data_IF_029788154540
#
_entry.id   IF_029788154540
#
_cell.length_a   1.000
_cell.length_b   1.000
_cell.length_c   1.000
_cell.angle_alpha   90.00
_cell.angle_beta   90.00
_cell.angle_gamma   90.00
#
_symmetry.space_group_name_H-M   'P 1'
#
loop_
_entity.id
_entity.type
_entity.pdbx_description
1 polymer ?
#
# COMPACT_ATOMS: atom_id res chain seq x y z
N UNK A 1 -17.04 6.09 1.47
CA UNK A 1 -16.30 7.40 1.05
C UNK A 1 -14.68 6.68 1.66
N UNK A 2 -13.68 7.13 0.18
CA UNK A 2 -12.57 6.96 -0.08
C UNK A 2 -11.20 8.10 1.09
N UNK A 3 -10.36 7.57 1.50
CA UNK A 3 -9.48 8.27 2.25
C UNK A 3 -8.85 8.94 1.08
N UNK A 4 -8.45 10.47 1.01
CA UNK A 4 -7.26 10.69 0.14
C UNK A 4 -6.01 10.62 0.17
N UNK A 5 -5.33 11.24 -0.41
CA UNK A 5 -3.40 10.48 -0.51
C UNK A 5 -3.06 10.99 1.46
N UNK A 6 -3.65 12.57 1.94
CA UNK A 6 -2.98 13.29 3.08
C UNK A 6 -3.81 12.16 4.37
N UNK A 7 -4.81 12.00 4.21
CA UNK A 7 -5.84 10.65 5.23
C UNK A 7 -5.16 9.56 5.12
N UNK A 8 -4.20 9.12 3.82
CA UNK A 8 -4.21 7.53 3.76
C UNK A 8 -2.72 7.56 4.80
N UNK A 9 -1.74 8.51 4.05
CA UNK A 9 -0.26 9.06 4.64
C UNK A 9 -0.72 8.49 6.84
N UNK A 10 -1.33 9.84 7.05
CA UNK A 10 -1.68 10.00 8.33
C UNK A 10 -2.45 8.83 8.94
N UNK A 11 -2.90 8.04 8.25
CA UNK A 11 -3.05 6.69 8.72
C UNK A 11 -2.21 5.61 9.08
N UNK A 12 -1.59 5.79 7.99
CA UNK A 12 -0.41 5.16 8.03
C UNK A 12 0.33 5.53 9.33
N UNK A 13 1.12 6.81 9.58
CA UNK A 13 1.68 7.14 10.51
C UNK A 13 1.12 6.99 12.20
N UNK A 14 -0.67 7.05 12.20
CA UNK A 14 -1.21 6.97 13.40
C UNK A 14 -1.08 5.28 13.85
N UNK A 15 -0.38 4.27 12.72
CA UNK A 15 -0.36 2.86 12.71
C UNK A 15 -1.66 2.12 12.63
N UNK A 16 -2.53 3.02 12.16
CA UNK A 16 -4.35 2.48 12.02
C UNK A 16 -4.45 1.53 10.82
N UNK A 17 -3.51 1.85 9.62
CA UNK A 17 -3.60 1.32 8.94
C UNK A 17 -1.82 0.75 8.69
N UNK A 18 -1.01 -0.62 8.53
CA UNK A 18 -0.51 -1.15 8.35
C UNK A 18 0.33 -2.11 7.20
N UNK A 19 1.24 -0.84 6.74
CA UNK A 19 2.34 -1.84 5.21
C UNK A 19 3.24 -2.07 5.21
N UNK A 20 3.59 -3.30 5.14
CA UNK A 20 5.36 -3.72 5.30
C UNK A 20 6.21 -3.86 4.06
N UNK A 21 7.07 -3.50 3.73
CA UNK A 21 7.77 -2.26 3.86
C UNK A 21 7.07 -1.09 4.03
N UNK A 22 6.91 0.02 4.70
CA UNK A 22 5.98 0.94 4.71
C UNK A 22 6.00 2.42 3.28
N UNK A 23 5.16 2.23 2.53
CA UNK A 23 5.18 3.55 1.72
C UNK A 23 5.70 4.72 1.77
N UNK A 24 6.59 5.08 0.92
CA UNK A 24 7.12 6.65 0.70
C UNK A 24 5.51 7.62 0.48
N UNK A 25 6.11 8.73 0.45
CA UNK A 25 4.26 10.12 0.27
C UNK A 25 3.97 9.62 -1.20
N UNK A 26 5.26 10.09 -1.78
CA UNK A 26 5.47 9.75 -3.69
C UNK A 26 4.42 8.21 -4.29
N UNK A 27 4.45 7.19 -3.32
CA UNK A 27 3.67 6.42 -3.58
C UNK A 27 2.38 6.25 -3.33
N UNK A 28 1.57 7.57 -2.84
CA UNK A 28 0.46 7.41 -2.64
C UNK A 28 -0.30 8.53 -3.57
N UNK A 29 -1.22 8.47 -4.32
CA UNK A 29 -1.93 8.99 -4.73
C UNK A 29 -3.31 9.08 -4.93
N UNK A 30 -3.69 10.33 -5.23
CA UNK A 30 -5.53 10.87 -5.38
C UNK A 30 -6.63 10.09 -4.20
N UNK A 31 -6.43 9.10 -4.14
CA UNK A 31 -7.45 7.95 -3.44
C UNK A 31 -6.52 6.31 -2.97
N UNK A 32 -5.47 5.80 -3.80
CA UNK A 32 -4.65 5.08 -3.87
C UNK A 32 -3.61 4.71 -3.03
N UNK A 33 -2.72 3.92 -2.85
CA UNK A 33 -1.64 3.40 -2.68
C UNK A 33 -1.12 2.39 -3.65
N UNK A 34 0.54 2.85 -4.11
CA UNK A 34 1.26 1.91 -5.10
C UNK A 34 1.76 0.93 -4.48
N UNK A 35 1.23 -0.56 -4.81
CA UNK A 35 2.40 -1.72 -4.65
C UNK A 35 3.26 -2.54 -5.41
N UNK A 36 4.06 -3.13 -4.74
CA UNK A 36 5.43 -3.86 -5.81
C UNK A 36 4.99 -5.50 -5.94
N UNK A 37 5.06 -5.80 -6.81
CA UNK A 37 5.14 -7.47 -7.18
C UNK A 37 6.28 -8.06 -6.31
N UNK A 38 6.22 -8.84 -5.80
CA UNK A 38 6.52 -9.51 -4.85
C UNK A 38 7.46 -10.93 -6.17
N UNK A 39 8.38 -10.99 -5.38
CA UNK A 39 9.36 -12.80 -5.93
C UNK A 39 8.93 -14.07 -5.96
N UNK A 40 7.48 -14.39 -5.63
CA UNK A 40 7.25 -15.62 -5.21
C UNK A 40 6.15 -16.08 -5.62
N UNK A 41 6.35 -17.14 -6.57
CA UNK A 41 4.95 -17.41 -7.62
C UNK A 41 4.91 -18.99 -7.56
N UNK A 42 3.78 -19.48 -8.06
CA UNK A 42 3.29 -20.49 -7.98
C UNK A 42 2.56 -21.03 -8.97
N UNK A 43 2.84 -22.34 -9.76
CA UNK A 43 2.52 -22.98 -11.15
C UNK A 43 1.60 -24.01 -10.78
N UNK A 44 0.88 -24.66 -11.58
CA UNK A 44 -0.12 -26.08 -11.79
C UNK A 44 0.91 -27.09 -12.51
N UNK A 45 1.45 -28.47 -12.13
CA UNK A 45 1.62 -29.80 -12.24
C UNK A 45 0.63 -30.51 -12.49
N UNK A 46 0.42 -30.84 -14.08
CA UNK A 46 -0.49 -31.65 -14.35
C UNK A 46 -0.66 -33.09 -14.16
#
# INVERSE_FOLDING_TARGET
MRLCDRDIYQYLQDGKIKIDPQPDYDQISGLTVDIRLGNKFRVFED
#
